data_IF_504339504730
#
_entry.id   IF_504339504730
#
_cell.length_a   1.000
_cell.length_b   1.000
_cell.length_c   1.000
_cell.angle_alpha   90.00
_cell.angle_beta   90.00
_cell.angle_gamma   90.00
#
_symmetry.space_group_name_H-M   'P 1'
#
loop_
_entity.id
_entity.type
_entity.pdbx_description
1 polymer ?
#
# COMPACT_ATOMS: atom_id res chain seq x y z
N UNK A 1 12.42 13.43 -17.86
CA UNK A 1 12.20 13.67 -16.09
C UNK A 1 12.42 12.46 -15.37
N UNK A 2 12.52 13.18 -13.83
CA UNK A 2 12.85 12.07 -12.38
C UNK A 2 11.62 11.68 -12.54
N UNK A 3 11.38 10.43 -12.28
CA UNK A 3 10.53 9.44 -11.89
C UNK A 3 10.67 9.55 -10.09
N UNK A 4 9.96 10.39 -9.69
CA UNK A 4 9.56 10.62 -8.29
C UNK A 4 9.57 9.45 -7.80
N UNK A 5 10.00 8.88 -6.84
CA UNK A 5 9.33 7.29 -5.88
C UNK A 5 9.08 8.08 -4.55
N UNK A 6 8.12 7.72 -4.17
CA UNK A 6 7.18 8.42 -3.40
C UNK A 6 6.86 7.31 -2.55
N UNK A 7 6.81 6.45 -1.30
CA UNK A 7 6.64 5.54 -0.33
C UNK A 7 5.69 6.10 1.02
N UNK A 8 4.70 5.75 0.48
CA UNK A 8 3.58 6.22 1.53
C UNK A 8 2.98 5.09 2.64
N UNK A 9 3.21 5.88 4.15
CA UNK A 9 3.34 5.15 4.98
C UNK A 9 1.99 4.99 5.96
N UNK A 10 1.26 4.26 6.05
CA UNK A 10 -0.12 4.52 6.59
C UNK A 10 -0.26 3.67 7.80
N UNK A 11 -1.46 3.70 8.80
CA UNK A 11 -1.73 2.42 9.37
C UNK A 11 -3.22 2.06 8.88
N UNK A 12 -3.57 2.66 8.33
CA UNK A 12 -4.50 1.52 7.44
C UNK A 12 -4.88 2.50 6.03
N UNK A 13 -5.41 1.22 5.50
CA UNK A 13 -5.50 1.96 3.69
C UNK A 13 -6.75 0.85 3.42
N UNK A 14 -7.67 1.72 2.37
CA UNK A 14 -8.98 0.26 1.42
C UNK A 14 -8.51 0.07 0.68
N UNK A 15 -8.52 -1.55 0.35
CA UNK A 15 -9.51 -2.04 1.15
C UNK A 15 -9.00 -3.16 1.75
N UNK A 16 -7.69 -3.19 1.61
CA UNK A 16 -7.12 -4.04 3.32
C UNK A 16 -7.59 -3.72 4.64
N UNK A 17 -7.75 -2.58 5.13
CA UNK A 17 -7.80 -1.84 6.35
C UNK A 17 -8.83 -1.33 6.46
N UNK A 18 -10.38 -1.06 6.76
CA UNK A 18 -10.83 -0.20 6.89
C UNK A 18 -11.36 0.06 8.15
N UNK A 19 -10.89 1.03 9.26
CA UNK A 19 -11.40 1.18 10.42
C UNK A 19 -11.89 2.55 10.57
N UNK A 20 -11.58 2.99 9.65
CA UNK A 20 -12.13 4.82 9.93
C UNK A 20 -12.35 5.24 8.51
N UNK A 21 -12.61 6.46 8.25
CA UNK A 21 -12.95 7.01 6.93
C UNK A 21 -11.45 7.17 6.32
N UNK A 22 -10.34 7.74 7.12
CA UNK A 22 -8.88 7.90 6.92
C UNK A 22 -8.25 7.24 6.08
N UNK A 23 -8.82 5.67 6.03
CA UNK A 23 -8.29 4.22 4.86
C UNK A 23 -8.69 4.73 3.43
N UNK A 24 -9.97 5.52 3.08
CA UNK A 24 -10.68 6.02 1.86
C UNK A 24 -9.65 7.13 1.43
N UNK A 25 -9.57 7.94 2.52
CA UNK A 25 -8.54 9.29 1.91
C UNK A 25 -6.90 8.88 1.63
N UNK A 26 -6.17 7.90 2.51
CA UNK A 26 -5.10 7.50 2.38
C UNK A 26 -5.13 6.33 1.03
N UNK A 27 -5.92 5.77 0.12
CA UNK A 27 -6.16 5.26 -0.86
C UNK A 27 -6.35 6.25 -2.17
N UNK A 28 -6.69 7.49 -1.58
CA UNK A 28 -6.64 8.40 -2.68
C UNK A 28 -5.75 9.27 -3.64
N UNK A 29 -4.54 9.21 -2.55
CA UNK A 29 -3.48 10.18 -2.80
C UNK A 29 -2.41 9.01 -3.18
N UNK A 30 -2.35 7.67 -3.05
CA UNK A 30 -1.12 7.30 -4.27
C UNK A 30 -1.67 6.70 -5.44
N UNK A 31 -2.96 6.91 -5.61
CA UNK A 31 -4.25 6.55 -7.15
C UNK A 31 -3.60 7.68 -8.00
N UNK A 32 -3.75 8.90 -7.26
CA UNK A 32 -3.67 10.22 -7.84
C UNK A 32 -2.24 10.33 -8.35
N UNK A 33 -1.15 9.88 -7.67
CA UNK A 33 0.20 10.13 -7.71
C UNK A 33 0.59 9.22 -8.95
N UNK A 34 0.26 8.19 -9.13
CA UNK A 34 0.28 6.98 -9.94
C UNK A 34 -0.28 7.53 -11.40
N UNK A 35 -1.71 8.02 -11.18
CA UNK A 35 -2.12 8.40 -12.26
C UNK A 35 -0.86 9.36 -12.94
N UNK A 36 -0.15 10.18 -12.04
CA UNK A 36 0.41 11.71 -12.85
C UNK A 36 2.06 11.30 -12.64
N UNK A 37 1.89 9.49 -13.30
CA UNK A 37 3.33 9.28 -13.37
C UNK A 37 4.36 8.86 -12.95
N UNK A 38 4.13 8.48 -11.46
CA UNK A 38 5.37 8.79 -9.99
C UNK A 38 5.31 7.28 -10.09
N UNK A 39 6.72 6.70 -9.53
CA UNK A 39 6.79 5.25 -8.81
C UNK A 39 6.19 5.65 -7.41
N UNK A 40 5.35 4.89 -7.37
CA UNK A 40 4.51 4.97 -5.57
C UNK A 40 4.18 3.49 -5.33
N UNK A 41 5.14 3.45 -3.80
CA UNK A 41 4.80 2.29 -2.40
C UNK A 41 3.83 2.41 -1.23
N UNK A 42 3.48 1.68 -1.27
CA UNK A 42 2.20 1.74 0.31
C UNK A 42 2.68 0.65 1.34
N UNK A 43 3.36 1.16 2.38
CA UNK A 43 3.52 0.55 3.79
C UNK A 43 2.69 0.35 4.41
N UNK A 44 2.06 -0.78 5.06
CA UNK A 44 0.34 -0.40 6.02
C UNK A 44 1.13 -1.85 6.99
N UNK A 45 0.83 -1.61 8.42
CA UNK A 45 1.26 -2.97 9.53
C UNK A 45 0.42 -4.08 8.65
N UNK A 46 0.73 -5.02 8.69
CA UNK A 46 -0.18 -6.29 8.59
C UNK A 46 -0.91 -6.91 9.87
N UNK A 47 -1.96 -5.99 10.48
CA UNK A 47 -3.15 -6.19 11.63
C UNK A 47 -3.53 -7.32 11.59
N UNK A 48 -3.83 -8.29 11.97
CA UNK A 48 -4.44 -9.86 11.80
C UNK A 48 -5.89 -9.71 11.40
N UNK A 49 -6.05 -8.19 11.07
CA UNK A 49 -7.83 -8.38 10.69
C UNK A 49 -8.47 -8.43 9.00
N UNK A 50 -6.82 -8.50 8.47
CA UNK A 50 -6.43 -7.79 7.15
C UNK A 50 -6.80 -9.91 6.42
N UNK A 51 -8.08 -9.71 5.74
CA UNK A 51 -8.44 -11.00 5.00
C UNK A 51 -7.63 -11.49 3.66
N UNK A 52 -6.38 -12.36 4.42
CA UNK A 52 -5.44 -13.04 3.38
C UNK A 52 -6.13 -13.51 2.47
N UNK A 53 -7.40 -14.26 2.39
CA UNK A 53 -7.71 -15.31 1.00
C UNK A 53 -8.66 -14.13 0.76
N UNK A 54 -9.50 -13.08 0.62
CA UNK A 54 -9.65 -11.94 -0.24
C UNK A 54 -8.83 -11.33 -0.83
N UNK A 55 -7.58 -10.91 -0.04
CA UNK A 55 -6.42 -10.00 -0.82
C UNK A 55 -5.70 -10.29 -1.23
N UNK A 56 -5.63 -12.19 -1.51
CA UNK A 56 -4.16 -13.03 -2.24
C UNK A 56 -2.79 -12.47 -1.53
N UNK A 57 -2.98 -12.33 -0.09
CA UNK A 57 -1.45 -11.17 0.36
C UNK A 57 -0.29 -12.78 -0.13
N UNK A 58 0.56 -12.25 -0.64
CA UNK A 58 1.43 -12.95 -0.71
C UNK A 58 2.76 -12.82 -0.20
N UNK A 59 3.38 -13.62 0.96
CA UNK A 59 4.21 -13.55 1.53
C UNK A 59 6.11 -13.61 0.45
N UNK A 60 6.37 -12.30 0.83
CA UNK A 60 7.62 -12.55 0.04
C UNK A 60 8.81 -12.36 0.60
N UNK A 61 9.40 -13.56 0.76
CA UNK A 61 11.17 -13.68 1.01
C UNK A 61 12.17 -12.99 0.19
N UNK A 62 12.54 -11.96 0.61
CA UNK A 62 13.21 -11.80 -0.49
C UNK A 62 14.81 -12.54 -0.24
N UNK A 63 15.30 -13.66 -1.02
CA UNK A 63 16.43 -14.00 -0.64
C UNK A 63 17.88 -13.05 -1.04
N UNK A 64 18.30 -12.75 -0.21
CA UNK A 64 19.65 -11.34 -0.06
C UNK A 64 21.30 -12.56 -0.40
N UNK A 65 21.43 -12.07 -1.77
CA UNK A 65 22.40 -12.49 -2.25
C UNK A 65 22.53 -14.06 -2.40
N UNK A 66 22.30 -14.26 -3.53
CA UNK A 66 23.06 -15.47 -3.88
C UNK A 66 22.89 -15.19 -5.91
#
# INVERSE_FOLDING_TARGET
MSNFKILYVASEINPFLKTSEVADFVRGLPQAMLEKGMEIRILVPRFGLINERKNRLHEVVRLSGI
#
